data_IF_584594705579
#
_entry.id   IF_584594705579
#
_cell.length_a   1.000
_cell.length_b   1.000
_cell.length_c   1.000
_cell.angle_alpha   90.00
_cell.angle_beta   90.00
_cell.angle_gamma   90.00
#
_symmetry.space_group_name_H-M   'P 1'
#
loop_
_entity.id
_entity.type
_entity.pdbx_description
1 polymer ?
#
# COMPACT_ATOMS: atom_id res chain seq x y z
N UNK A 1 -15.90 -36.01 7.25
CA UNK A 1 -17.45 -35.82 7.24
C UNK A 1 -17.12 -34.80 7.18
N UNK A 2 -16.06 -34.09 9.02
CA UNK A 2 -15.45 -33.12 9.51
C UNK A 2 -14.85 -32.02 8.68
N UNK A 3 -14.11 -33.13 7.79
CA UNK A 3 -13.00 -32.15 6.64
C UNK A 3 -14.22 -30.82 5.62
N UNK A 4 -15.10 -31.33 5.44
CA UNK A 4 -16.21 -30.75 4.58
C UNK A 4 -16.22 -29.40 5.15
N UNK A 5 -16.82 -29.24 6.39
CA UNK A 5 -17.26 -28.49 7.12
C UNK A 5 -16.08 -27.07 7.08
N UNK A 6 -14.63 -28.17 8.25
CA UNK A 6 -13.88 -27.27 7.69
C UNK A 6 -13.25 -26.33 6.39
N UNK A 7 -13.19 -26.88 5.56
CA UNK A 7 -12.89 -26.92 4.49
C UNK A 7 -13.74 -25.91 3.69
N UNK A 8 -15.22 -25.91 3.80
CA UNK A 8 -16.19 -24.78 3.52
C UNK A 8 -15.51 -23.56 4.46
N UNK A 9 -15.04 -23.44 5.91
CA UNK A 9 -15.04 -22.48 6.47
C UNK A 9 -13.52 -21.76 6.18
N UNK A 10 -12.62 -22.46 5.77
CA UNK A 10 -11.72 -21.60 5.74
C UNK A 10 -12.09 -21.23 4.25
N UNK A 11 -12.32 -22.00 3.26
CA UNK A 11 -12.65 -21.18 1.99
C UNK A 11 -13.26 -19.75 2.24
N UNK A 12 -14.07 -19.92 3.06
CA UNK A 12 -15.07 -18.51 3.62
C UNK A 12 -13.97 -17.42 4.00
N UNK A 13 -13.17 -17.85 5.08
CA UNK A 13 -12.54 -17.12 5.48
C UNK A 13 -11.02 -16.13 4.43
N UNK A 14 -11.10 -17.72 3.68
CA UNK A 14 -9.69 -16.59 2.58
C UNK A 14 -10.61 -15.67 1.52
N UNK A 15 -11.81 -16.30 1.15
CA UNK A 15 -12.45 -14.74 0.62
C UNK A 15 -12.01 -13.36 1.34
N UNK A 16 -12.65 -13.61 2.10
CA UNK A 16 -12.73 -12.34 3.58
C UNK A 16 -11.12 -11.86 3.62
N UNK A 17 -10.22 -12.72 3.46
CA UNK A 17 -8.79 -12.48 3.72
C UNK A 17 -8.53 -11.55 2.52
N UNK A 18 -8.82 -12.64 1.35
CA UNK A 18 -7.90 -11.87 -0.20
C UNK A 18 -8.73 -10.76 -0.10
N UNK A 19 -10.01 -10.66 -0.02
CA UNK A 19 -10.24 -9.26 -0.24
C UNK A 19 -10.05 -7.79 0.44
N UNK A 20 -9.88 -8.39 1.66
CA UNK A 20 -9.36 -7.14 2.92
C UNK A 20 -7.84 -7.30 2.06
N UNK A 21 -7.12 -8.11 2.13
CA UNK A 21 -5.92 -7.61 1.39
C UNK A 21 -5.83 -7.05 -0.09
N UNK A 22 -6.58 -7.26 -1.00
CA UNK A 22 -7.04 -6.56 -2.34
C UNK A 22 -6.91 -4.50 -2.65
N UNK A 23 -7.98 -4.94 -1.37
CA UNK A 23 -8.35 -3.53 -0.42
C UNK A 23 -7.26 -2.92 -0.26
N UNK A 24 -6.43 -3.63 1.18
CA UNK A 24 -5.26 -2.89 0.95
C UNK A 24 -4.15 -2.60 0.03
N UNK A 25 -4.25 -3.48 -0.92
CA UNK A 25 -2.94 -3.30 -1.77
C UNK A 25 -3.16 -1.60 -2.61
N UNK A 26 -4.82 -1.80 -3.10
CA UNK A 26 -5.53 -0.80 -3.55
C UNK A 26 -5.32 0.17 -2.99
N UNK A 27 -5.04 0.78 -1.72
CA UNK A 27 -4.86 1.72 -0.94
C UNK A 27 -3.71 2.31 -1.07
N UNK A 28 -2.45 1.46 -0.98
CA UNK A 28 -1.03 1.64 -0.93
C UNK A 28 -0.68 2.02 -2.92
N UNK A 29 -1.60 1.49 -3.68
CA UNK A 29 -1.24 1.67 -5.13
C UNK A 29 -1.76 3.35 -5.15
N UNK A 30 -2.80 3.91 -4.76
CA UNK A 30 -3.42 4.91 -4.65
C UNK A 30 -2.55 5.74 -4.22
N UNK A 31 -2.52 6.30 -3.14
CA UNK A 31 -1.09 6.46 -2.14
C UNK A 31 0.09 6.82 -2.70
N UNK A 32 0.69 5.93 -3.54
CA UNK A 32 1.87 6.12 -4.20
C UNK A 32 1.45 7.05 -5.76
N UNK A 33 0.24 6.74 -6.23
CA UNK A 33 0.16 7.52 -7.68
C UNK A 33 -0.40 8.49 -7.24
N UNK A 34 -0.83 9.19 -6.62
CA UNK A 34 -1.13 10.75 -5.37
C UNK A 34 0.15 11.04 -5.71
N UNK A 35 1.02 10.59 -4.69
CA UNK A 35 2.50 11.33 -4.90
C UNK A 35 3.02 11.61 -6.27
N UNK A 36 3.31 10.32 -7.03
CA UNK A 36 3.69 10.45 -8.60
C UNK A 36 2.65 11.50 -9.09
N UNK A 37 1.33 11.72 -9.37
CA UNK A 37 0.69 12.57 -10.31
C UNK A 37 1.18 13.99 -9.93
N UNK A 38 0.78 14.60 -8.15
CA UNK A 38 1.81 15.38 -7.90
C UNK A 38 3.27 16.09 -8.43
N UNK A 39 3.99 14.93 -8.70
CA UNK A 39 5.64 15.22 -9.37
C UNK A 39 5.24 15.70 -10.96
N UNK A 40 3.85 14.72 -11.62
CA UNK A 40 3.91 14.77 -12.92
C UNK A 40 3.52 16.51 -13.46
N UNK A 41 2.66 17.24 -12.40
CA UNK A 41 2.14 17.94 -12.42
C UNK A 41 2.78 19.32 -12.06
N UNK A 42 4.52 18.88 -11.17
CA UNK A 42 5.32 19.84 -10.70
C UNK A 42 4.94 20.43 -9.39
N UNK A 43 4.07 20.32 -9.10
CA UNK A 43 3.69 20.59 -7.45
C UNK A 43 4.51 20.30 -6.33
N UNK A 44 5.20 20.75 -6.26
CA UNK A 44 6.01 20.48 -4.98
C UNK A 44 5.35 20.55 -3.41
N UNK A 45 4.46 21.14 -3.07
CA UNK A 45 3.79 21.61 -2.36
C UNK A 45 2.84 20.19 -1.98
N UNK A 46 2.19 19.94 -2.91
CA UNK A 46 1.57 19.00 -3.54
C UNK A 46 1.70 17.52 -3.03
N UNK A 47 2.69 17.69 -3.52
CA UNK A 47 3.88 16.00 -3.98
C UNK A 47 4.37 15.87 -1.99
N UNK A 48 4.52 16.99 -1.26
CA UNK A 48 5.48 16.46 0.05
C UNK A 48 4.22 16.08 0.62
N UNK A 49 3.08 17.14 0.91
CA UNK A 49 1.85 16.29 1.18
C UNK A 49 1.46 15.15 1.06
N UNK A 50 1.41 14.55 -0.14
CA UNK A 50 0.82 13.35 -0.91
C UNK A 50 2.04 12.18 -0.45
N UNK A 51 3.22 12.67 -0.04
CA UNK A 51 4.47 11.54 0.02
C UNK A 51 4.45 11.40 1.81
N UNK A 52 4.03 11.99 2.59
CA UNK A 52 3.90 11.88 3.82
C UNK A 52 2.62 11.27 4.39
N UNK A 53 1.46 11.34 3.55
CA UNK A 53 0.15 10.20 3.62
C UNK A 53 1.06 9.12 3.35
N UNK A 54 1.50 9.07 2.19
CA UNK A 54 1.75 7.51 0.97
C UNK A 54 2.97 6.89 2.31
N UNK A 55 4.31 7.83 2.61
CA UNK A 55 4.61 7.09 4.07
C UNK A 55 4.29 6.26 5.31
N UNK A 56 2.85 6.96 5.57
CA UNK A 56 1.95 6.60 6.32
C UNK A 56 1.64 5.38 6.15
N UNK A 57 0.97 5.65 4.77
CA UNK A 57 0.50 4.18 4.11
C UNK A 57 1.30 2.96 4.38
N UNK A 58 2.40 2.91 3.57
CA UNK A 58 3.48 2.12 3.41
C UNK A 58 3.81 1.33 4.95
N UNK A 59 4.09 2.62 5.58
CA UNK A 59 4.68 1.65 6.94
C UNK A 59 3.77 1.46 7.74
N UNK A 60 2.26 1.17 7.75
CA UNK A 60 1.01 0.84 8.13
C UNK A 60 0.78 -0.48 7.72
N UNK A 61 0.89 -0.58 5.90
CA UNK A 61 0.80 -2.17 5.71
C UNK A 61 2.32 -2.88 5.40
N UNK A 62 3.20 -2.08 5.78
CA UNK A 62 4.51 -3.09 6.04
C UNK A 62 4.24 -3.89 7.36
N UNK A 63 4.02 -2.84 8.31
CA UNK A 63 3.43 -3.43 9.78
C UNK A 63 2.17 -4.61 9.86
N UNK A 64 0.95 -4.68 8.83
CA UNK A 64 0.22 -5.13 8.74
C UNK A 64 0.72 -6.75 7.70
N UNK A 65 1.64 -6.65 7.20
CA UNK A 65 2.17 -7.75 6.68
C UNK A 65 2.11 -7.58 5.21
N UNK A 66 0.86 -6.70 4.57
CA UNK A 66 0.78 -6.79 3.27
C UNK A 66 1.83 -6.55 2.44
N UNK A 67 2.84 -5.37 2.63
CA UNK A 67 3.80 -5.73 1.72
C UNK A 67 5.48 -5.59 2.71
N UNK A 68 6.54 -6.07 2.39
CA UNK A 68 7.97 -6.37 2.87
C UNK A 68 7.87 -5.18 3.17
N UNK A 69 8.89 -4.82 4.71
CA UNK A 69 9.37 -4.15 4.79
C UNK A 69 10.40 -3.53 4.00
N UNK A 70 11.00 -4.58 3.14
CA UNK A 70 12.13 -3.50 1.98
C UNK A 70 11.25 -3.64 1.15
N UNK A 71 10.27 -3.87 0.82
CA UNK A 71 9.49 -2.81 -0.13
C UNK A 71 9.02 -1.45 -0.18
N UNK A 72 8.69 -1.36 1.43
CA UNK A 72 8.00 -0.17 2.09
C UNK A 72 9.37 1.08 1.60
N UNK A 73 10.24 0.28 2.61
CA UNK A 73 11.33 1.20 2.41
C UNK A 73 11.81 1.85 0.65
N UNK A 74 12.29 1.18 -0.12
CA UNK A 74 12.92 1.28 -1.54
C UNK A 74 11.75 2.06 -2.05
N UNK A 75 10.20 2.12 -1.52
CA UNK A 75 9.31 3.11 -2.60
C UNK A 75 9.48 4.32 -1.82
N UNK A 76 9.88 4.44 -0.34
CA UNK A 76 9.45 5.39 0.37
C UNK A 76 10.79 6.28 -0.29
N UNK A 77 11.86 5.88 -0.13
CA UNK A 77 13.31 6.16 -0.83
C UNK A 77 13.26 6.50 -2.18
N UNK A 78 12.67 5.83 -3.03
CA UNK A 78 12.26 6.34 -4.21
C UNK A 78 11.13 7.88 -4.48
N UNK A 79 10.31 7.83 -3.89
CA UNK A 79 9.68 9.11 -4.09
C UNK A 79 9.88 9.85 -3.15
N UNK A 80 10.83 9.81 -1.98
CA UNK A 80 11.39 11.13 -2.03
C UNK A 80 12.38 11.68 -2.73
N UNK A 81 13.10 10.56 -3.28
CA UNK A 81 14.30 11.35 -4.27
C UNK A 81 13.84 12.31 -5.32
N UNK A 82 12.48 11.66 -5.78
CA UNK A 82 11.54 12.20 -6.65
C UNK A 82 11.12 13.44 -6.55
N UNK A 83 10.43 13.23 -5.48
CA UNK A 83 9.94 15.15 -4.39
C UNK A 83 11.11 16.08 -4.38
N UNK A 84 11.99 15.39 -3.81
CA UNK A 84 13.21 16.36 -3.76
C UNK A 84 13.69 17.24 -5.33
N UNK A 85 13.48 16.52 -6.30
CA UNK A 85 14.15 16.79 -6.72
C UNK A 85 13.29 18.21 -8.31
N UNK A 86 12.02 17.98 -7.62
CA UNK A 86 11.26 18.97 -7.93
C UNK A 86 12.17 20.74 -7.64
#
# INVERSE_FOLDING_TARGET
MANIKSAIKRARQNVKRNALKSSQRASTRTAVKSVLNAIEAHDKDTAKSALAGAEKTLDSMAGKKVITKNKASRTKSRLSKKVKAL
#
